data_IF_676587182032
#
_entry.id   IF_676587182032
#
_cell.length_a   1.000
_cell.length_b   1.000
_cell.length_c   1.000
_cell.angle_alpha   90.00
_cell.angle_beta   90.00
_cell.angle_gamma   90.00
#
_symmetry.space_group_name_H-M   'P 1'
#
loop_
_entity.id
_entity.type
_entity.pdbx_description
1 polymer ?
#
# COMPACT_ATOMS: atom_id res chain seq x y z
N UNK A 1 -12.43 -3.85 15.53
CA UNK A 1 -12.50 -2.03 16.04
C UNK A 1 -13.76 -1.80 15.89
N UNK A 2 -14.06 -1.14 16.68
CA UNK A 2 -15.50 -0.30 16.52
C UNK A 2 -15.39 0.96 15.78
N UNK A 3 -16.00 1.39 14.41
CA UNK A 3 -16.35 2.51 14.15
C UNK A 3 -16.81 3.49 14.57
N UNK A 4 -16.13 4.92 14.61
CA UNK A 4 -16.16 6.07 14.84
C UNK A 4 -17.76 6.33 14.29
N UNK A 5 -18.87 6.78 14.47
CA UNK A 5 -20.44 6.55 14.30
C UNK A 5 -21.05 5.77 13.94
N UNK A 6 -21.00 4.83 13.28
CA UNK A 6 -21.99 3.74 12.88
C UNK A 6 -21.62 2.79 14.40
N UNK A 7 -20.82 2.59 14.87
CA UNK A 7 -20.42 1.44 15.84
C UNK A 7 -20.11 0.01 15.36
N UNK A 8 -20.35 -0.56 14.24
CA UNK A 8 -20.08 -1.12 13.55
C UNK A 8 -18.63 -1.75 13.76
N UNK A 9 -18.77 -3.15 14.26
CA UNK A 9 -17.70 -4.07 14.27
C UNK A 9 -16.98 -4.31 12.95
N UNK A 10 -15.86 -4.04 12.85
CA UNK A 10 -14.46 -4.07 11.55
C UNK A 10 -12.91 -5.13 12.20
N UNK A 11 -13.18 -6.35 11.33
CA UNK A 11 -11.89 -6.61 11.80
C UNK A 11 -10.65 -5.78 10.34
N UNK A 12 -9.82 -6.12 11.33
CA UNK A 12 -8.76 -4.90 10.18
C UNK A 12 -7.42 -5.63 10.19
N UNK A 13 -6.84 -6.15 9.29
CA UNK A 13 -5.12 -7.03 9.05
C UNK A 13 -4.43 -6.44 9.58
N UNK A 14 -3.19 -6.65 10.38
CA UNK A 14 -2.28 -5.74 10.71
C UNK A 14 -0.96 -7.21 10.17
N UNK A 15 0.20 -6.63 10.19
CA UNK A 15 1.14 -7.22 10.05
C UNK A 15 1.74 -7.96 11.49
N UNK A 16 2.61 -9.23 10.95
CA UNK A 16 3.03 -9.65 11.96
C UNK A 16 3.68 -8.91 13.09
N UNK A 17 4.45 -7.72 12.69
CA UNK A 17 5.34 -6.97 13.63
C UNK A 17 3.83 -6.23 14.52
N UNK A 18 3.52 -5.58 13.93
CA UNK A 18 2.29 -5.11 14.44
C UNK A 18 1.71 -6.15 15.96
N UNK A 19 1.35 -7.35 15.46
CA UNK A 19 1.33 -8.58 16.67
C UNK A 19 2.51 -8.65 17.75
N UNK A 20 3.21 -8.55 17.87
CA UNK A 20 4.69 -8.70 18.20
C UNK A 20 4.94 -7.91 19.04
N UNK A 21 4.27 -6.23 18.86
CA UNK A 21 4.70 -5.11 19.26
C UNK A 21 3.46 -5.17 20.34
N UNK A 22 2.13 -5.67 20.04
CA UNK A 22 0.95 -5.59 20.87
C UNK A 22 1.38 -6.53 22.23
N UNK A 23 2.05 -8.34 21.52
CA UNK A 23 2.22 -8.80 22.51
C UNK A 23 3.12 -8.47 24.18
N UNK A 24 4.00 -7.64 23.40
CA UNK A 24 5.01 -7.79 24.34
C UNK A 24 4.45 -6.24 25.56
N UNK A 25 4.09 -5.21 25.14
CA UNK A 25 2.54 -4.56 25.34
C UNK A 25 1.85 -5.24 26.29
N UNK A 26 1.24 -6.16 26.19
CA UNK A 26 0.53 -6.78 26.90
C UNK A 26 1.64 -7.54 28.24
N UNK A 27 2.11 -8.35 27.98
CA UNK A 27 3.44 -9.09 28.85
C UNK A 27 3.64 -7.82 29.60
N UNK A 28 3.87 -6.75 29.21
CA UNK A 28 4.54 -5.51 30.16
C UNK A 28 3.46 -4.89 31.25
N UNK A 29 2.92 -5.01 31.00
CA UNK A 29 1.44 -4.42 31.40
C UNK A 29 0.57 -5.61 32.34
N UNK A 30 1.45 -6.37 32.53
CA UNK A 30 1.10 -7.78 32.90
C UNK A 30 0.42 -7.44 34.29
N UNK A 31 -0.71 -7.79 35.16
CA UNK A 31 -0.65 -7.77 36.61
C UNK A 31 -0.85 -6.62 36.94
N UNK A 32 -0.85 -5.31 36.14
CA UNK A 32 -1.05 -3.64 35.95
C UNK A 32 -2.20 -3.31 35.57
N UNK A 33 -2.86 -3.77 34.97
CA UNK A 33 -4.24 -3.80 34.24
C UNK A 33 -4.83 -4.69 34.33
N UNK A 34 -6.36 -4.50 34.48
CA UNK A 34 -7.62 -5.52 34.36
C UNK A 34 -7.96 -6.43 32.80
N UNK A 35 -7.97 -7.27 33.08
CA UNK A 35 -7.81 -8.30 31.77
C UNK A 35 -9.20 -8.79 31.46
N UNK A 36 -9.88 -8.71 30.29
CA UNK A 36 -10.23 -8.89 29.70
C UNK A 36 -11.24 -8.59 27.98
N UNK A 37 -12.41 -9.16 27.71
CA UNK A 37 -12.47 -8.54 26.26
C UNK A 37 -12.98 -7.36 26.04
N UNK A 38 -13.56 -6.47 26.96
CA UNK A 38 -14.74 -5.96 26.61
C UNK A 38 -13.87 -4.69 27.10
N UNK A 39 -12.56 -4.99 27.38
CA UNK A 39 -11.88 -3.60 28.38
C UNK A 39 -11.08 -2.74 27.43
N UNK A 40 -10.69 -1.47 27.30
CA UNK A 40 -9.69 -0.66 26.07
C UNK A 40 -8.89 -1.47 26.53
N UNK A 41 -8.00 -1.44 25.28
CA UNK A 41 -6.46 -1.95 24.63
C UNK A 41 -5.45 -1.35 25.19
N UNK A 42 -5.85 -0.19 25.20
CA UNK A 42 -4.79 0.72 25.66
C UNK A 42 -4.77 1.36 27.16
N UNK A 43 -3.75 1.67 27.97
CA UNK A 43 -4.00 1.76 29.13
C UNK A 43 -2.36 3.24 29.19
N UNK A 44 -2.24 3.80 30.35
CA UNK A 44 -1.53 4.56 30.54
C UNK A 44 -0.40 4.27 31.40
N UNK A 45 0.92 4.13 31.01
CA UNK A 45 1.88 4.00 32.23
C UNK A 45 2.15 4.48 33.28
N UNK A 46 1.42 5.51 33.51
CA UNK A 46 1.52 6.98 35.01
C UNK A 46 0.44 6.00 36.03
N UNK A 47 0.61 5.87 37.22
CA UNK A 47 -0.10 4.98 38.18
C UNK A 47 -0.88 6.20 38.92
N UNK A 48 -2.15 6.09 39.09
CA UNK A 48 -2.63 4.54 38.91
C UNK A 48 -3.16 4.48 37.27
N UNK A 49 -3.06 3.21 36.76
CA UNK A 49 -3.58 3.28 35.39
C UNK A 49 -5.06 3.99 34.97
N UNK A 50 -5.05 4.20 34.01
CA UNK A 50 -6.45 4.88 33.11
C UNK A 50 -6.46 4.37 31.59
N UNK A 51 -7.53 4.01 30.81
CA UNK A 51 -7.88 4.09 29.71
C UNK A 51 -6.77 5.14 28.96
N UNK A 52 -6.27 4.61 28.11
CA UNK A 52 -5.89 5.94 27.07
C UNK A 52 -6.28 6.86 26.12
N UNK A 53 -6.58 7.91 26.72
CA UNK A 53 -7.68 8.87 25.85
C UNK A 53 -6.70 9.12 24.74
N UNK A 54 -7.64 10.06 23.57
CA UNK A 54 -7.24 10.58 22.43
C UNK A 54 -6.17 11.48 22.68
N UNK A 55 -6.62 12.67 23.62
CA UNK A 55 -5.71 13.78 24.03
C UNK A 55 -4.15 12.84 24.86
N UNK A 56 -4.13 11.88 25.51
CA UNK A 56 -3.21 11.44 25.93
C UNK A 56 -2.49 10.94 25.10
N UNK A 57 -2.77 10.23 23.94
CA UNK A 57 -2.19 9.24 22.85
C UNK A 57 -1.50 10.13 22.15
N UNK A 58 -2.51 11.60 21.73
CA UNK A 58 -2.16 12.58 21.21
C UNK A 58 -0.01 13.18 21.72
N UNK A 59 -0.71 13.55 22.59
CA UNK A 59 0.11 14.44 23.59
C UNK A 59 1.89 13.42 24.07
N UNK A 60 1.47 11.77 24.15
CA UNK A 60 2.28 10.95 24.46
C UNK A 60 3.31 10.84 22.78
N UNK A 61 2.56 10.92 21.81
CA UNK A 61 3.06 10.62 20.66
C UNK A 61 3.80 11.95 19.78
N UNK A 62 3.11 13.48 20.19
CA UNK A 62 3.81 14.43 19.91
C UNK A 62 5.24 14.29 21.02
N UNK A 63 5.98 13.96 22.39
CA UNK A 63 6.72 13.82 22.69
C UNK A 63 7.66 12.70 22.01
N UNK A 64 6.69 11.31 21.64
CA UNK A 64 8.03 11.13 20.90
C UNK A 64 8.40 10.95 19.36
N UNK A 65 7.46 11.84 18.88
CA UNK A 65 7.95 12.42 17.72
C UNK A 65 9.34 13.51 17.78
N UNK A 66 9.23 14.43 19.16
CA UNK A 66 10.22 15.60 19.22
C UNK A 66 11.16 14.47 19.47
N UNK A 67 11.28 13.78 20.68
CA UNK A 67 12.68 12.54 21.14
C UNK A 67 12.90 12.06 19.23
N UNK A 68 12.52 12.17 18.22
CA UNK A 68 12.85 11.28 17.25
C UNK A 68 13.56 12.18 16.09
N UNK A 69 13.37 13.51 16.60
CA UNK A 69 13.62 14.39 15.75
C UNK A 69 12.58 14.69 14.27
N UNK A 70 11.60 14.58 14.58
CA UNK A 70 10.21 14.56 13.69
C UNK A 70 9.45 15.24 14.17
N UNK A 71 8.38 16.05 13.09
CA UNK A 71 7.53 16.85 13.46
C UNK A 71 6.30 16.19 13.21
N UNK A 72 5.59 14.57 12.58
CA UNK A 72 4.96 14.06 12.39
C UNK A 72 3.83 14.23 13.47
N UNK A 73 2.61 14.44 13.39
CA UNK A 73 1.37 14.29 13.90
C UNK A 73 0.98 12.91 13.80
N UNK A 74 0.30 12.13 14.88
CA UNK A 74 -0.62 11.20 15.16
C UNK A 74 -1.47 10.87 13.69
N UNK A 75 -2.11 12.31 12.93
CA UNK A 75 -3.26 11.82 11.94
C UNK A 75 -2.04 11.64 10.74
N UNK A 76 -0.32 12.34 10.72
CA UNK A 76 0.02 12.03 9.61
C UNK A 76 0.50 10.57 9.16
N UNK A 77 -0.16 9.69 10.40
CA UNK A 77 0.66 8.32 10.36
C UNK A 77 -0.73 7.69 9.81
N UNK A 78 -1.81 7.64 9.60
CA UNK A 78 -2.69 7.31 9.18
C UNK A 78 -2.38 7.97 7.29
N UNK A 79 -2.49 8.85 7.27
CA UNK A 79 -2.34 9.43 6.00
C UNK A 79 -0.85 9.12 5.25
N UNK A 80 0.02 8.80 5.68
CA UNK A 80 1.27 7.99 5.11
C UNK A 80 0.98 6.36 4.78
N UNK A 81 -0.01 5.65 5.43
CA UNK A 81 -0.45 4.41 5.44
C UNK A 81 -1.50 4.41 4.28
N UNK A 82 -2.20 5.52 4.36
CA UNK A 82 -3.08 5.46 3.10
C UNK A 82 -2.42 5.34 2.44
N UNK A 83 -1.63 6.65 1.54
CA UNK A 83 -0.71 6.62 0.84
C UNK A 83 -0.20 5.76 0.05
N UNK A 84 0.59 5.02 1.19
CA UNK A 84 1.54 3.89 0.59
C UNK A 84 0.87 2.84 0.16
N UNK A 85 -0.32 2.14 1.15
CA UNK A 85 -1.73 1.72 0.47
C UNK A 85 -2.17 1.74 -0.91
N UNK A 86 -2.71 2.88 -1.15
CA UNK A 86 -2.91 3.56 -2.19
C UNK A 86 -2.23 3.38 -3.74
N UNK A 87 -0.78 3.76 -3.20
CA UNK A 87 0.74 3.75 -4.59
C UNK A 87 0.63 1.85 -4.77
N UNK A 88 0.19 1.11 -3.90
CA UNK A 88 0.71 -0.20 -4.19
C UNK A 88 0.02 -0.69 -5.40
N UNK A 89 0.30 -1.08 -6.45
CA UNK A 89 -0.40 -1.50 -7.60
C UNK A 89 -1.00 -2.95 -7.26
N UNK A 90 -0.69 -3.63 -6.49
CA UNK A 90 -0.90 -5.07 -5.79
C UNK A 90 -2.42 -4.89 -5.11
N UNK A 91 -2.83 -3.66 -4.39
CA UNK A 91 -3.62 -3.11 -3.26
C UNK A 91 -4.55 -2.54 -4.00
N UNK A 92 -5.79 -3.39 -4.11
CA UNK A 92 -7.11 -2.56 -4.91
C UNK A 92 -7.62 -1.46 -3.95
N UNK A 93 -7.94 -0.14 -4.35
CA UNK A 93 -8.71 0.63 -3.34
C UNK A 93 -9.59 0.51 -2.64
N UNK A 94 -10.76 -0.42 -3.38
CA UNK A 94 -11.30 -1.12 -2.66
C UNK A 94 -11.11 -1.61 -0.77
N UNK A 95 -9.95 -2.36 -1.01
CA UNK A 95 -9.33 -3.03 0.12
C UNK A 95 -8.74 -1.77 1.33
N UNK A 96 -8.21 -0.85 0.17
CA UNK A 96 -7.64 0.01 1.15
C UNK A 96 -8.70 1.12 1.36
N UNK A 97 -10.23 1.63 1.20
CA UNK A 97 -11.76 1.76 1.75
C UNK A 97 -11.90 0.82 2.74
N UNK A 98 -12.00 -0.57 2.55
CA UNK A 98 -12.20 -1.27 3.71
C UNK A 98 -11.18 -0.86 4.86
N UNK A 99 -10.30 -1.17 5.06
CA UNK A 99 -8.61 -0.66 6.35
C UNK A 99 -8.98 0.38 6.81
N UNK A 100 -9.64 1.66 5.69
CA UNK A 100 -9.62 2.94 6.11
C UNK A 100 -11.26 3.00 6.80
N UNK A 101 -11.84 2.52 6.62
CA UNK A 101 -13.49 2.31 7.21
C UNK A 101 -14.20 3.54 6.86
N UNK A 102 -13.70 4.21 5.34
CA UNK A 102 -14.66 4.82 4.65
C UNK A 102 -15.46 4.50 3.89
N UNK A 103 -16.77 5.48 4.48
CA UNK A 103 -18.14 4.62 3.70
C UNK A 103 -18.08 5.26 2.04
N UNK A 104 -17.63 5.84 1.88
CA UNK A 104 -17.43 6.58 0.07
C UNK A 104 -16.53 6.09 -0.44
N UNK A 105 -16.17 5.25 -1.37
CA UNK A 105 -14.79 5.39 -2.41
C UNK A 105 -14.37 6.69 -2.53
N UNK A 106 -15.14 7.68 -3.03
CA UNK A 106 -14.39 9.43 -3.14
C UNK A 106 -13.52 9.60 -2.28
N UNK A 107 -13.90 9.36 -0.88
CA UNK A 107 -12.88 9.82 0.23
C UNK A 107 -11.83 9.24 0.22
N UNK A 108 -11.21 7.76 -0.33
CA UNK A 108 -10.23 7.02 -0.13
C UNK A 108 -9.31 7.77 -1.48
N UNK A 109 -9.85 7.83 -2.63
CA UNK A 109 -9.24 8.55 -3.64
C UNK A 109 -8.49 9.75 -3.52
N UNK A 110 -9.04 10.40 -2.33
CA UNK A 110 -7.86 11.70 -2.17
C UNK A 110 -6.83 11.07 -1.70
N UNK A 111 -6.65 10.17 -1.21
CA UNK A 111 -5.11 9.58 -1.52
C UNK A 111 -4.32 8.83 -2.82
N UNK A 112 -5.10 9.21 -4.02
CA UNK A 112 -4.42 8.64 -5.15
C UNK A 112 -3.87 9.84 -5.88
N UNK A 113 -3.81 10.91 -5.42
CA UNK A 113 -3.14 12.50 -5.89
C UNK A 113 -1.64 11.82 -6.25
N UNK A 114 -1.20 11.92 -7.42
CA UNK A 114 0.21 11.30 -7.95
C UNK A 114 0.77 12.71 -8.36
N UNK A 115 2.09 12.56 -7.66
CA UNK A 115 3.22 14.07 -8.04
C UNK A 115 3.08 13.92 -9.92
N UNK A 116 3.01 14.97 -10.69
CA UNK A 116 2.91 14.58 -12.46
C UNK A 116 4.17 14.13 -12.84
N UNK A 117 5.85 14.10 -12.29
CA UNK A 117 6.61 13.42 -12.24
C UNK A 117 6.48 11.99 -12.25
N UNK A 118 6.00 11.21 -11.56
CA UNK A 118 5.74 9.94 -11.54
C UNK A 118 4.42 9.63 -12.45
N UNK A 119 3.82 10.41 -12.46
CA UNK A 119 2.41 10.21 -14.10
C UNK A 119 3.71 9.98 -15.25
N UNK A 120 4.11 11.23 -15.25
CA UNK A 120 4.61 11.15 -16.53
C UNK A 120 5.45 10.09 -16.57
N UNK A 121 6.52 9.50 -15.76
CA UNK A 121 6.90 8.18 -15.87
C UNK A 121 6.62 6.99 -16.10
N UNK A 122 5.69 6.82 -15.06
CA UNK A 122 4.41 5.65 -15.41
C UNK A 122 4.29 5.76 -17.41
N UNK A 123 3.42 6.23 -17.18
CA UNK A 123 2.79 6.32 -18.68
C UNK A 123 3.96 6.19 -19.85
N UNK A 124 5.08 6.87 -19.55
CA UNK A 124 6.35 6.36 -20.46
C UNK A 124 7.04 5.13 -20.54
N UNK A 125 6.88 4.47 -19.37
CA UNK A 125 7.26 3.22 -18.87
C UNK A 125 6.12 2.13 -19.94
N UNK A 126 5.08 2.71 -19.21
CA UNK A 126 3.91 1.45 -19.93
C UNK A 126 3.80 1.65 -21.55
N UNK A 127 4.14 3.05 -22.16
CA UNK A 127 4.33 2.67 -23.71
C UNK A 127 5.75 2.23 -23.90
N UNK A 128 6.67 2.17 -23.56
CA UNK A 128 7.61 1.65 -23.62
C UNK A 128 7.95 -0.48 -23.47
N UNK A 129 6.75 -0.76 -22.52
CA UNK A 129 6.26 -1.98 -22.13
C UNK A 129 5.54 -2.69 -23.43
N UNK A 130 4.49 -2.19 -23.95
CA UNK A 130 3.69 -2.00 -24.44
C UNK A 130 4.59 -1.94 -26.12
N UNK A 131 5.05 -1.29 -26.70
CA UNK A 131 6.37 -1.46 -27.37
C UNK A 131 7.72 -2.97 -27.34
N UNK A 132 7.85 -2.92 -26.61
CA UNK A 132 8.48 -4.37 -26.34
C UNK A 132 7.67 -5.67 -26.46
N UNK A 133 6.39 -5.69 -26.15
CA UNK A 133 5.55 -6.61 -26.23
C UNK A 133 4.96 -6.75 -27.27
N UNK A 134 4.63 -5.62 -28.42
CA UNK A 134 4.31 -5.94 -29.97
C UNK A 134 5.42 -6.57 -30.63
N UNK A 135 6.65 -5.72 -30.15
CA UNK A 135 7.49 -6.15 -31.35
C UNK A 135 7.93 -7.92 -30.45
N UNK A 136 8.06 -8.39 -29.75
CA UNK A 136 8.02 -9.42 -28.99
C UNK A 136 6.57 -10.44 -29.77
N UNK A 137 6.14 -9.91 -29.79
CA UNK A 137 4.72 -11.02 -30.63
C UNK A 137 5.02 -10.76 -32.24
N UNK A 138 5.15 -9.29 -32.55
CA UNK A 138 5.96 -9.62 -33.88
C UNK A 138 6.71 -10.50 -34.76
N UNK A 139 7.77 -10.54 -33.38
CA UNK A 139 9.28 -11.42 -33.82
C UNK A 139 8.64 -13.27 -33.80
N UNK A 140 7.17 -13.95 -33.56
CA UNK A 140 7.11 -15.00 -33.54
C UNK A 140 7.30 -15.77 -34.28
N UNK A 141 7.58 -17.11 -34.44
CA UNK A 141 8.47 -17.96 -35.27
C UNK A 141 7.31 -18.28 -36.48
N UNK A 142 7.04 -18.25 -37.69
CA UNK A 142 5.88 -18.25 -38.67
C UNK A 142 5.84 -20.06 -38.46
N UNK A 143 4.63 -20.28 -38.56
CA UNK A 143 3.61 -21.49 -38.05
C UNK A 143 4.70 -22.58 -39.39
N UNK A 144 4.69 -23.85 -38.03
CA UNK A 144 5.70 -24.95 -38.82
C UNK A 144 5.34 -25.45 -40.41
N UNK A 145 5.73 -25.21 -41.22
CA UNK A 145 5.90 -25.28 -42.87
C UNK A 145 5.71 -24.19 -43.59
N UNK A 146 6.13 -22.83 -42.77
CA UNK A 146 6.30 -21.41 -43.39
C UNK A 146 8.00 -21.52 -43.71
N UNK A 147 8.53 -21.32 -44.56
CA UNK A 147 10.22 -20.90 -44.96
C UNK A 147 10.19 -19.38 -44.73
N UNK A 148 11.06 -19.17 -43.55
CA UNK A 148 11.55 -17.94 -43.40
C UNK A 148 11.27 -16.54 -45.06
N UNK A 149 12.63 -17.16 -45.22
CA UNK A 149 13.25 -16.81 -46.61
C UNK A 149 11.92 -16.47 -47.43
N UNK A 150 10.96 -17.06 -47.34
CA UNK A 150 9.67 -17.08 -48.39
C UNK A 150 8.71 -15.63 -48.10
N UNK A 151 8.58 -15.43 -46.49
CA UNK A 151 7.83 -14.26 -45.60
C UNK A 151 8.58 -13.30 -45.86
N UNK A 152 10.01 -13.10 -45.93
CA UNK A 152 10.65 -12.11 -46.12
C UNK A 152 10.34 -11.32 -47.37
N UNK A 153 10.55 -11.99 -48.71
CA UNK A 153 10.21 -11.51 -49.65
C UNK A 153 8.31 -11.14 -50.04
N UNK A 154 7.76 -11.33 -49.21
CA UNK A 154 5.86 -11.30 -49.03
C UNK A 154 5.90 -10.12 -48.42
N UNK A 155 6.67 -9.76 -47.38
CA UNK A 155 6.64 -8.70 -46.17
C UNK A 155 7.55 -7.39 -46.16
N UNK A 156 8.55 -8.02 -47.03
CA UNK A 156 9.61 -6.74 -47.65
C UNK A 156 10.91 -6.40 -46.75
N UNK A 157 11.14 -7.98 -46.24
CA UNK A 157 12.25 -8.10 -45.20
C UNK A 157 13.47 -7.75 -46.35
N UNK A 158 14.48 -6.43 -46.09
CA UNK A 158 15.48 -6.53 -47.28
C UNK A 158 16.52 -7.51 -47.28
N UNK A 159 16.65 -8.28 -48.21
CA UNK A 159 17.94 -9.18 -48.48
C UNK A 159 18.92 -8.31 -48.52
N UNK A 160 19.65 -8.19 -47.95
CA UNK A 160 20.71 -7.33 -48.13
C UNK A 160 21.94 -8.74 -48.79
N UNK A 161 22.27 -8.47 -50.04
CA UNK A 161 23.04 -9.92 -50.59
C UNK A 161 24.40 -9.88 -49.96
N UNK A 162 24.82 -11.66 -50.66
CA UNK A 162 25.82 -11.90 -50.46
C UNK A 162 26.01 -12.26 -52.08
N UNK A 163 26.43 -11.57 -52.88
CA UNK A 163 27.33 -12.16 -54.09
C UNK A 163 28.75 -12.61 -54.23
N UNK A 164 29.12 -13.39 -54.07
CA UNK A 164 30.17 -14.26 -54.79
C UNK A 164 31.75 -12.92 -54.65
#
# INVERSE_FOLDING_TARGET
MVRKGSRAEQALPASSDAFVWLRLYQVEMGGLIPTGRRLPLWWTLRRPPRPLTYHAAHRMFERAAAAAGSTATLHALRHTAAYRMAEDPELPLTDVQFVLGHALLTTTQLYLTPRQEDVIRRVLAHHAEQTRTAAQRAAAPPAPGYRPDTLAVLFGGNVGGAAS
#
